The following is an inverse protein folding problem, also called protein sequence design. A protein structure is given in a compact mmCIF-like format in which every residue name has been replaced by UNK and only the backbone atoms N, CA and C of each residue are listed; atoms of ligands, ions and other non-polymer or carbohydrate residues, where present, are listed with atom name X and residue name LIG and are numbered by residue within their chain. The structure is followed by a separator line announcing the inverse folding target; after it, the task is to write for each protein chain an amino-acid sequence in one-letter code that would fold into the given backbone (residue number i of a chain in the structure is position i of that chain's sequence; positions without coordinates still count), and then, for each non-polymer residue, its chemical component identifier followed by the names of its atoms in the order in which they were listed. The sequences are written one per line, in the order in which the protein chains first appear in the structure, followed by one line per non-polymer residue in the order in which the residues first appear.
data_IF_128934092264
#
_entry.id   IF_128934092264
#
_cell.length_a   1.000
_cell.length_b   1.000
_cell.length_c   1.000
_cell.angle_alpha   90.00
_cell.angle_beta   90.00
_cell.angle_gamma   90.00
#
_symmetry.space_group_name_H-M   'P 1'
#
loop_
_entity.id
_entity.type
_entity.pdbx_description
1 polymer ?
#
# COMPACT_ATOMS: atom_id res chain seq x y z
N UNK A 1 2.90 36.04 7.79
CA UNK A 1 3.62 34.77 8.66
C UNK A 1 2.98 33.07 7.72
N UNK A 2 4.18 32.65 7.16
CA UNK A 2 3.54 31.37 6.48
C UNK A 2 3.48 30.61 7.71
N UNK A 3 2.21 29.84 7.50
CA UNK A 3 2.02 28.39 8.51
C UNK A 3 3.27 27.68 8.24
N UNK A 4 3.64 26.89 9.04
CA UNK A 4 4.29 25.68 8.92
C UNK A 4 3.78 25.03 8.31
N UNK A 5 4.03 24.76 7.08
CA UNK A 5 4.06 23.33 6.05
C UNK A 5 4.31 22.09 7.33
N UNK A 6 2.80 21.47 7.92
CA UNK A 6 3.10 20.28 8.77
C UNK A 6 3.16 19.21 7.56
N UNK A 7 4.47 18.61 7.30
CA UNK A 7 5.31 17.57 6.55
C UNK A 7 4.71 16.81 7.63
N UNK A 8 3.46 16.19 7.57
CA UNK A 8 2.69 15.21 7.53
C UNK A 8 3.25 13.70 6.58
N UNK A 9 4.55 13.37 7.50
CA UNK A 9 5.21 12.41 7.50
C UNK A 9 4.77 11.56 6.10
N UNK A 10 5.62 10.90 5.30
CA UNK A 10 5.75 9.64 4.71
C UNK A 10 5.55 8.74 5.81
N UNK A 11 4.57 7.88 5.83
CA UNK A 11 4.62 7.31 6.67
C UNK A 11 5.65 6.07 7.03
N UNK A 12 6.33 6.16 7.95
CA UNK A 12 7.60 5.04 8.01
C UNK A 12 7.03 3.72 7.54
N UNK A 13 7.94 3.05 6.18
CA UNK A 13 7.20 1.90 5.77
C UNK A 13 7.33 1.16 6.67
N UNK A 14 8.41 1.18 7.79
CA UNK A 14 8.94 0.39 8.76
C UNK A 14 7.57 0.24 10.29
N UNK A 15 6.11 0.92 9.88
CA UNK A 15 5.84 1.03 11.31
C UNK A 15 4.01 1.15 10.80
N UNK A 16 3.95 1.90 9.69
CA UNK A 16 2.86 2.03 9.40
C UNK A 16 1.74 0.62 8.68
N UNK A 17 0.89 0.37 9.57
CA UNK A 17 -0.23 -0.73 9.35
C UNK A 17 -0.76 -0.41 8.18
N UNK A 18 -0.80 0.44 7.86
CA UNK A 18 -1.25 0.98 5.93
C UNK A 18 -0.90 -0.04 5.46
N UNK A 19 0.28 -0.79 4.96
CA UNK A 19 1.37 -1.25 4.15
C UNK A 19 0.61 -2.63 4.00
N UNK A 20 -0.17 -3.22 5.12
CA UNK A 20 -0.77 -4.56 5.26
C UNK A 20 -1.18 -5.14 3.99
N UNK A 21 -2.48 -3.88 4.21
CA UNK A 21 -3.24 -4.04 2.69
C UNK A 21 -2.18 -3.83 1.42
N UNK A 22 -1.88 -2.73 1.05
CA UNK A 22 -1.02 -2.96 0.41
C UNK A 22 0.01 -3.95 -0.42
N UNK A 23 0.26 -4.49 0.51
CA UNK A 23 1.40 -5.60 0.37
C UNK A 23 0.87 -6.77 -0.05
N UNK A 24 -0.38 -7.52 0.71
CA UNK A 24 -1.26 -8.29 0.49
C UNK A 24 -1.91 -8.32 -0.98
N UNK A 25 -2.53 -6.99 -1.61
CA UNK A 25 -3.00 -6.78 -3.36
C UNK A 25 -1.73 -6.52 -4.31
N UNK A 26 -0.51 -6.89 -3.64
CA UNK A 26 0.41 -6.67 -4.59
C UNK A 26 1.71 -7.80 -4.81
N UNK A 27 1.50 -8.71 -3.87
CA UNK A 27 1.94 -9.81 -3.82
C UNK A 27 2.22 -10.79 -5.16
N UNK A 28 1.31 -10.83 -5.95
CA UNK A 28 1.50 -10.98 -7.18
C UNK A 28 1.99 -10.30 -8.34
N UNK A 29 2.34 -9.45 -8.19
CA UNK A 29 2.85 -8.43 -9.13
C UNK A 29 4.03 -7.39 -8.28
N UNK A 30 5.34 -7.58 -8.11
CA UNK A 30 6.21 -6.75 -7.52
C UNK A 30 6.43 -5.14 -8.29
N UNK A 31 5.60 -5.20 -9.74
CA UNK A 31 5.80 -3.84 -10.22
C UNK A 31 4.63 -3.12 -9.97
N UNK A 32 3.41 -3.41 -9.71
CA UNK A 32 2.35 -2.98 -8.76
C UNK A 32 2.92 -2.19 -7.32
N UNK A 33 3.77 -3.07 -6.48
CA UNK A 33 4.43 -2.38 -5.18
C UNK A 33 5.65 -1.31 -5.70
N UNK A 34 6.08 -1.48 -6.40
CA UNK A 34 7.19 -0.62 -6.99
C UNK A 34 6.50 0.76 -7.62
N UNK A 35 5.33 0.43 -8.53
CA UNK A 35 5.00 1.64 -8.77
C UNK A 35 4.02 2.50 -7.87
N UNK A 36 3.00 1.85 -6.71
CA UNK A 36 2.33 2.49 -5.73
C UNK A 36 3.11 3.07 -4.83
N UNK A 37 4.59 2.64 -4.44
CA UNK A 37 5.83 2.98 -3.46
C UNK A 37 6.23 4.41 -4.30
N UNK A 38 6.39 4.47 -5.55
CA UNK A 38 6.35 5.45 -6.39
C UNK A 38 5.59 6.83 -6.27
N UNK A 39 4.30 6.57 -6.17
CA UNK A 39 3.27 7.44 -6.07
C UNK A 39 3.47 7.63 -4.96
N UNK A 40 3.51 6.93 -3.54
CA UNK A 40 3.27 7.24 -2.34
C UNK A 40 4.86 8.36 -2.09
N UNK A 41 5.89 8.27 -2.54
CA UNK A 41 6.75 9.10 -2.45
C UNK A 41 6.81 10.56 -3.20
N UNK A 42 6.75 10.83 -4.30
CA UNK A 42 6.10 11.69 -5.18
C UNK A 42 4.87 12.42 -5.39
N UNK A 43 4.17 12.02 -4.19
CA UNK A 43 2.57 12.18 -4.10
C UNK A 43 2.58 13.75 -3.43
N UNK A 44 3.52 13.74 -2.51
CA UNK A 44 3.67 15.07 -1.45
C UNK A 44 4.33 16.30 -2.88
N UNK A 45 5.34 16.05 -3.00
CA UNK A 45 6.18 16.28 -4.18
C UNK A 45 5.10 17.27 -5.41
N UNK A 46 4.28 16.43 -5.88
CA UNK A 46 3.25 16.45 -7.37
C UNK A 46 2.06 17.51 -6.30
N UNK A 47 1.84 17.50 -5.48
CA UNK A 47 1.04 18.23 -4.67
C UNK A 47 1.25 19.89 -3.96
N UNK A 48 2.65 20.03 -4.00
CA UNK A 48 3.59 21.25 -3.99
C UNK A 48 4.23 21.98 -4.65
N UNK A 49 4.18 20.72 -6.00
CA UNK A 49 4.35 21.90 -7.28
C UNK A 49 3.23 21.02 -8.38
N UNK A 50 2.49 21.76 -8.70
CA UNK A 50 1.47 21.95 -9.90
C UNK A 50 1.67 21.47 -11.25
N UNK A 51 2.66 19.95 -11.19
CA UNK A 51 3.12 18.94 -11.92
C UNK A 51 2.50 17.91 -12.09
N UNK A 52 2.12 18.18 -14.03
CA UNK A 52 1.03 16.96 -14.00
C UNK A 52 2.29 15.87 -14.17
N UNK A 53 2.77 15.18 -13.61
CA UNK A 53 3.47 14.00 -14.29
C UNK A 53 3.04 13.51 -15.16
N UNK A 54 3.62 12.90 -16.27
CA UNK A 54 3.20 12.46 -17.81
C UNK A 54 3.67 10.65 -17.01
N UNK A 55 2.87 9.92 -18.16
CA UNK A 55 3.36 8.71 -18.27
C UNK A 55 4.93 8.14 -17.98
N UNK A 56 5.83 8.75 -18.82
CA UNK A 56 7.39 9.17 -19.04
C UNK A 56 8.11 9.37 -17.70
N UNK A 57 6.97 10.08 -16.89
CA UNK A 57 7.61 10.36 -15.40
C UNK A 57 7.45 9.32 -14.64
N UNK A 58 6.13 8.80 -14.63
CA UNK A 58 6.11 7.62 -13.86
C UNK A 58 6.76 6.29 -14.26
N UNK A 59 6.96 6.24 -15.33
CA UNK A 59 8.17 5.25 -15.69
C UNK A 59 9.38 5.46 -15.62
N UNK A 60 9.99 6.46 -15.65
CA UNK A 60 11.47 6.98 -15.11
C UNK A 60 11.53 7.39 -13.85
N UNK A 61 10.95 7.18 -12.99
CA UNK A 61 10.39 7.47 -11.66
C UNK A 61 10.29 6.05 -10.77
N UNK A 62 9.90 5.28 -11.32
CA UNK A 62 9.58 3.69 -10.78
C UNK A 62 10.90 2.89 -11.63
N UNK A 63 11.59 3.16 -12.16
CA UNK A 63 12.23 2.38 -13.69
C UNK A 63 11.49 1.24 -13.86
N UNK A 64 10.25 1.38 -14.39
CA UNK A 64 9.56 0.28 -15.08
C UNK A 64 8.94 1.18 -16.84
N UNK A 65 9.33 -0.28 -17.73
CA UNK A 65 9.03 0.15 -18.62
C UNK A 65 7.43 1.37 -19.34
N UNK A 66 7.55 2.04 -19.79
CA UNK A 66 6.66 3.05 -20.20
C UNK A 66 5.01 2.47 -20.38
N UNK A 67 5.18 1.64 -21.52
CA UNK A 67 4.38 0.70 -21.84
C UNK A 67 3.42 -0.15 -20.72
N UNK A 68 4.40 -0.57 -19.45
CA UNK A 68 3.59 -1.40 -18.47
C UNK A 68 2.62 -0.28 -17.57
N UNK A 69 3.37 1.27 -17.67
CA UNK A 69 3.11 1.83 -16.50
C UNK A 69 1.31 2.26 -16.15
N UNK A 70 0.51 2.42 -17.27
CA UNK A 70 -0.94 2.60 -17.42
C UNK A 70 -1.42 1.56 -17.20
N UNK A 71 -1.06 -0.02 -17.50
CA UNK A 71 -1.68 -1.23 -16.94
C UNK A 71 -1.93 -1.03 -15.42
N UNK A 72 -0.39 -0.95 -14.93
CA UNK A 72 -0.50 -1.07 -13.47
C UNK A 72 -1.00 -0.34 -12.81
N UNK A 73 -1.40 1.19 -13.14
CA UNK A 73 -2.53 2.39 -12.58
C UNK A 73 -3.48 1.95 -12.79
N UNK A 74 -4.15 1.16 -13.70
CA UNK A 74 -5.19 0.56 -14.20
C UNK A 74 -5.66 -0.19 -13.00
N UNK A 75 -4.69 -1.16 -12.65
CA UNK A 75 -4.58 -2.44 -11.94
C UNK A 75 -4.64 -1.62 -11.03
N UNK A 76 -4.17 -1.05 -10.01
CA UNK A 76 -3.47 -0.18 -8.95
C UNK A 76 -5.21 0.57 -8.21
N UNK A 77 -5.83 0.88 -9.29
CA UNK A 77 -7.17 1.41 -9.20
C UNK A 77 -8.09 0.68 -8.90
N UNK A 78 -8.27 -0.45 -9.66
CA UNK A 78 -8.99 -1.37 -9.72
C UNK A 78 -9.34 -1.97 -8.27
N UNK A 79 -7.78 -2.54 -7.70
CA UNK A 79 -7.16 -2.69 -6.44
C UNK A 79 -8.20 -1.67 -5.29
N UNK A 80 -8.18 -0.73 -5.56
CA UNK A 80 -8.40 0.27 -4.54
C UNK A 80 -7.14 0.86 -4.25
N UNK A 81 -6.08 1.04 -4.02
CA UNK A 81 -4.88 1.17 -3.86
C UNK A 81 -4.25 2.19 -4.39
N UNK A 82 -5.09 3.12 -5.40
CA UNK A 82 -5.23 4.52 -5.46
C UNK A 82 -6.58 4.84 -5.86
N UNK A 83 -7.20 6.27 -5.67
CA UNK A 83 -7.73 6.52 -6.68
C UNK A 83 -8.19 7.25 -8.18
N UNK A 84 -9.11 7.81 -8.98
CA UNK A 84 -8.95 8.60 -9.66
C UNK A 84 -8.76 10.36 -9.16
N UNK A 85 -8.37 11.31 -9.29
CA UNK A 85 -6.91 11.25 -10.13
C UNK A 85 -5.73 10.66 -9.14
N UNK A 86 -5.28 9.62 -9.21
CA UNK A 86 -4.49 8.61 -8.35
C UNK A 86 -3.87 9.13 -7.59
N UNK A 87 -4.63 9.68 -6.28
CA UNK A 87 -4.67 9.67 -4.60
C UNK A 87 -4.58 8.57 -4.22
N UNK A 88 -3.50 8.17 -3.00
CA UNK A 88 -3.89 7.31 -2.34
C UNK A 88 -4.83 7.51 -1.29
N UNK A 89 -5.98 6.50 -0.93
CA UNK A 89 -6.89 6.37 0.17
C UNK A 89 -6.39 6.29 1.41
N UNK A 90 -5.52 6.92 2.12
CA UNK A 90 -4.76 6.05 3.62
C UNK A 90 -5.46 5.73 4.02
N UNK A 91 -6.97 6.92 4.83
CA UNK A 91 -7.54 6.08 6.03
C UNK A 91 -8.42 4.86 5.33
N UNK A 92 -8.75 4.54 4.21
CA UNK A 92 -9.41 3.15 3.56
C UNK A 92 -8.11 1.97 3.73
N UNK A 93 -7.45 2.52 2.90
CA UNK A 93 -5.66 1.42 3.26
C UNK A 93 -5.85 1.27 4.62
N UNK A 94 -5.48 2.24 5.58
CA UNK A 94 -5.12 1.90 6.96
C UNK A 94 -6.31 0.95 7.46
N UNK A 95 -7.88 1.51 7.17
CA UNK A 95 -8.80 0.62 7.78
C UNK A 95 -8.92 -1.37 7.28
N UNK A 96 -8.25 -1.39 5.86
CA UNK A 96 -8.30 -2.80 5.31
C UNK A 96 -7.32 -3.25 6.08
N UNK A 97 -5.77 -2.53 6.24
CA UNK A 97 -5.06 -3.23 6.93
C UNK A 97 -5.05 -3.76 8.11
N UNK A 98 -6.02 -2.70 9.11
CA UNK A 98 -6.33 -2.92 10.31
C UNK A 98 -6.71 -4.22 10.32
N UNK A 99 -7.96 -4.44 9.73
CA UNK A 99 -8.96 -5.86 9.49
C UNK A 99 -8.24 -6.90 9.15
N UNK A 100 -7.31 -6.66 8.24
CA UNK A 100 -6.33 -7.73 7.14
C UNK A 100 -5.75 -8.43 8.41
N UNK A 101 -4.78 -7.57 9.71
CA UNK A 101 -3.95 -7.65 10.21
C UNK A 101 -4.87 -8.66 11.56
N UNK A 102 -5.72 -8.10 11.92
CA UNK A 102 -6.68 -8.60 12.90
C UNK A 102 -7.34 -10.44 12.42
N UNK A 103 -7.78 -10.54 11.14
CA UNK A 103 -7.89 -11.75 10.74
C UNK A 103 -7.11 -12.76 10.79
N UNK A 104 -5.57 -11.89 10.17
CA UNK A 104 -4.46 -12.70 10.05
C UNK A 104 -4.30 -13.31 12.02
N UNK A 105 -4.57 -12.25 12.62
CA UNK A 105 -4.21 -12.81 14.35
C UNK A 105 -5.35 -13.92 14.93
N UNK A 106 -6.31 -13.47 14.41
CA UNK A 106 -7.81 -14.57 15.04
C UNK A 106 -7.22 -16.04 13.91
N UNK A 107 -7.04 -15.93 13.54
CA UNK A 107 -6.55 -17.00 12.17
C UNK A 107 -5.22 -18.25 13.19
N UNK A 108 -4.09 -17.19 13.58
CA UNK A 108 -3.33 -17.85 13.97
C UNK A 108 -3.66 -18.19 15.33
N UNK A 109 -4.52 -17.60 16.01
CA UNK A 109 -4.73 -18.16 17.59
C UNK A 109 -5.60 -19.46 17.32
N UNK A 110 -6.62 -19.32 16.67
CA UNK A 110 -7.33 -20.45 16.16
C UNK A 110 -6.41 -21.76 15.70
N UNK A 111 -5.54 -21.44 15.12
CA UNK A 111 -4.63 -22.98 14.63
C UNK A 111 -3.70 -22.96 16.06
N UNK A 112 -3.46 -22.07 16.55
CA UNK A 112 -2.74 -22.55 17.92
C UNK A 112 -3.35 -23.83 18.63
N UNK A 113 -4.57 -22.72 19.09
CA UNK A 113 -5.66 -23.69 20.00
C UNK A 113 -6.08 -25.33 19.55
N UNK A 114 -6.13 -25.38 18.16
CA UNK A 114 -6.37 -26.53 17.46
C UNK A 114 -4.84 -27.59 18.28
N UNK A 115 -3.94 -26.94 17.99
CA UNK A 115 -2.82 -28.13 18.13
C UNK A 115 -2.69 -27.92 19.86
N UNK A 116 -3.14 -26.74 20.43
CA UNK A 116 -2.98 -27.48 22.05
C UNK A 116 -3.93 -28.63 22.25
N UNK A 117 -5.20 -28.70 21.58
CA UNK A 117 -6.20 -29.65 21.62
C UNK A 117 -5.52 -31.05 21.11
N UNK A 118 -5.31 -30.71 20.19
CA UNK A 118 -4.48 -32.50 19.54
C UNK A 118 -3.43 -32.78 20.64
N UNK A 119 -2.45 -32.09 21.34
CA UNK A 119 -1.35 -32.05 22.06
C UNK A 119 -2.37 -32.94 23.25
N UNK A 120 -2.89 -32.71 23.71
CA UNK A 120 -4.25 -32.66 25.31
C UNK A 120 -5.19 -34.27 24.82
N UNK A 121 -4.79 -34.37 23.18
CA UNK A 121 -5.57 -36.14 23.03
C UNK A 121 -4.99 -36.64 22.98
N UNK A 122 -3.28 -36.77 23.35
CA UNK A 122 -2.65 -37.38 22.63
C UNK A 122 -1.90 -38.20 23.79
N UNK A 123 -2.43 -37.69 24.95
CA UNK A 123 -1.88 -37.93 26.60
C UNK A 123 -3.00 -38.87 27.47
#
# INVERSE_FOLDING_TARGET
MCQPIHLHTIPSLATATVYVAVLLETQDDARLLRLWVTLALYQAVDRAFPYHATVDDWAQRSGLPAEDVVPLLALLTQRGLITTPRLIPHGVLHQRSVASTEAARVAIQQRLDALHATQETLW
#
